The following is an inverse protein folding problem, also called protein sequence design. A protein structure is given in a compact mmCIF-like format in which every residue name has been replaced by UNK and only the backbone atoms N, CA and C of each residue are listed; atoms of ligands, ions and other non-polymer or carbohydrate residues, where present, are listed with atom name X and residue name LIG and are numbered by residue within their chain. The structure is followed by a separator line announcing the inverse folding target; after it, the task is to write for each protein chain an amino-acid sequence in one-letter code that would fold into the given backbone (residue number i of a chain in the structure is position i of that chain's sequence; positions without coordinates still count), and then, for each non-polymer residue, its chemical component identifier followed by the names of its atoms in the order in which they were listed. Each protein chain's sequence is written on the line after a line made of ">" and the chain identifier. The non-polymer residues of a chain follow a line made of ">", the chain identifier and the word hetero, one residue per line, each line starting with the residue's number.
data_IF_115967842234
#
_entry.id   IF_115967842234
#
_cell.length_a   1.000
_cell.length_b   1.000
_cell.length_c   1.000
_cell.angle_alpha   90.00
_cell.angle_beta   90.00
_cell.angle_gamma   90.00
#
_symmetry.space_group_name_H-M   'P 1'
#
loop_
_entity.id
_entity.type
_entity.pdbx_description
1 polymer ?
#
# COMPACT_ATOMS: atom_id res chain seq x y z
N UNK A 1 -1.78 -4.51 21.63
CA UNK A 1 -2.09 -3.52 20.14
C UNK A 1 -1.70 -4.33 18.62
N UNK A 2 -1.81 -5.12 18.55
CA UNK A 2 -1.32 -5.37 17.20
C UNK A 2 -2.03 -4.73 15.98
N UNK A 3 -1.46 -3.35 15.82
CA UNK A 3 -1.78 -2.61 14.65
C UNK A 3 -1.50 -3.48 13.72
N UNK A 4 -2.41 -3.77 12.41
CA UNK A 4 -2.63 -4.36 11.69
C UNK A 4 -1.88 -3.56 10.41
N UNK A 5 -0.25 -3.68 10.63
CA UNK A 5 0.65 -3.06 9.67
C UNK A 5 0.18 -3.14 8.22
N UNK A 6 -0.21 -4.39 7.73
CA UNK A 6 -0.65 -4.13 6.45
C UNK A 6 -1.65 -3.08 5.86
N UNK A 7 -2.82 -2.76 6.83
CA UNK A 7 -3.83 -1.93 6.63
C UNK A 7 -3.61 -0.75 7.15
N UNK A 8 -2.81 -0.93 7.84
CA UNK A 8 -1.41 0.70 7.51
C UNK A 8 -0.59 1.23 6.20
N UNK A 9 -0.28 0.53 5.40
CA UNK A 9 0.23 0.63 4.52
C UNK A 9 -0.45 1.00 3.18
N UNK A 10 -1.38 0.08 3.44
CA UNK A 10 -2.84 0.59 2.12
C UNK A 10 -3.43 1.77 2.33
N UNK A 11 -3.75 1.77 3.70
CA UNK A 11 -4.12 3.56 3.88
C UNK A 11 -3.24 4.48 3.56
N UNK A 12 -1.88 4.50 3.98
CA UNK A 12 -1.14 5.35 3.54
C UNK A 12 -0.68 5.25 2.07
N UNK A 13 -1.00 4.20 0.97
CA UNK A 13 -1.02 3.83 0.15
C UNK A 13 -1.81 4.77 -1.06
N UNK A 14 -3.28 4.48 -0.23
CA UNK A 14 -4.61 5.33 -0.77
C UNK A 14 -4.25 7.19 -0.79
N UNK A 15 -3.53 7.66 0.61
CA UNK A 15 -3.55 9.04 0.65
C UNK A 15 -2.72 9.44 -0.27
N UNK A 16 -1.41 8.67 -0.43
CA UNK A 16 -0.60 9.78 -1.14
C UNK A 16 -0.78 9.19 -2.67
N UNK A 17 -1.46 8.07 -3.07
CA UNK A 17 -2.66 8.22 -4.62
C UNK A 17 -3.22 9.17 -4.51
N UNK A 18 -4.23 9.64 -3.53
CA UNK A 18 -5.07 11.08 -3.56
C UNK A 18 -4.39 12.48 -3.65
N UNK A 19 -3.15 12.31 -3.00
CA UNK A 19 -1.50 13.88 -3.01
C UNK A 19 -1.33 13.38 -4.60
N UNK A 20 -1.13 12.45 -5.36
CA UNK A 20 -0.37 12.16 -6.66
C UNK A 20 1.06 12.27 -5.94
N UNK A 21 1.52 11.67 -5.36
CA UNK A 21 2.77 11.31 -4.29
C UNK A 21 3.11 9.60 -4.69
N UNK A 22 3.46 9.60 -6.29
CA UNK A 22 3.20 8.13 -6.56
C UNK A 22 5.05 7.43 -6.56
N UNK A 23 5.90 7.97 -5.67
CA UNK A 23 7.19 7.76 -4.88
C UNK A 23 7.35 6.84 -3.48
N UNK A 24 5.91 7.73 -2.85
CA UNK A 24 5.33 7.17 -1.54
C UNK A 24 4.42 6.41 -1.42
N UNK A 25 3.38 6.81 -2.29
CA UNK A 25 2.64 5.29 -2.75
C UNK A 25 3.68 4.08 -2.67
N UNK A 26 4.67 3.86 -4.03
CA UNK A 26 5.13 2.56 -4.72
C UNK A 26 6.45 2.06 -3.25
N UNK A 27 6.61 3.12 -2.17
CA UNK A 27 7.21 3.24 -1.07
C UNK A 27 6.39 2.23 0.14
N UNK A 28 5.03 2.61 0.28
CA UNK A 28 3.78 1.96 1.03
C UNK A 28 3.38 0.82 0.50
N UNK A 29 3.31 0.58 -0.88
CA UNK A 29 3.08 -0.54 -1.55
C UNK A 29 3.96 -1.51 -1.62
N UNK A 30 5.10 -1.24 -1.57
CA UNK A 30 6.34 -2.17 -1.28
C UNK A 30 6.18 -2.91 0.25
N UNK A 31 5.90 -2.19 0.83
CA UNK A 31 5.55 -2.79 2.63
C UNK A 31 4.50 -3.47 2.64
N UNK A 32 3.46 -3.38 1.66
CA UNK A 32 2.66 -4.03 1.53
C UNK A 32 2.30 -5.54 0.94
N UNK A 33 3.51 -5.53 -0.26
CA UNK A 33 4.44 -7.04 -0.38
C UNK A 33 5.14 -7.16 0.32
N UNK A 34 5.74 -6.73 1.12
CA UNK A 34 6.90 -7.15 2.08
C UNK A 34 6.16 -7.68 3.37
N UNK A 35 5.04 -7.45 3.92
CA UNK A 35 3.94 -7.43 4.21
C UNK A 35 3.34 -9.54 4.31
N UNK A 36 2.75 -9.34 3.41
CA UNK A 36 2.58 -10.21 2.64
C UNK A 36 2.24 -10.36 1.18
N UNK A 37 2.67 -11.53 0.33
CA UNK A 37 3.14 -11.10 -1.22
C UNK A 37 1.82 -11.44 -1.58
N UNK A 38 0.61 -12.21 -1.09
CA UNK A 38 -0.90 -12.26 -1.94
C UNK A 38 -1.54 -10.68 -1.46
N UNK A 39 -1.22 -10.39 -3.03
CA UNK A 39 -2.32 -9.38 -3.17
C UNK A 39 -3.79 -9.30 -3.94
N UNK A 40 -3.81 -9.02 -3.33
CA UNK A 40 -5.73 -8.84 -3.82
C UNK A 40 -5.53 -7.81 -5.46
N UNK A 41 -6.59 -7.89 -6.34
CA UNK A 41 -6.65 -7.52 -7.82
C UNK A 41 -6.63 -5.90 -7.97
N UNK A 42 -7.40 -5.30 -6.43
CA UNK A 42 -7.72 -4.11 -5.93
C UNK A 42 -5.77 -3.43 -5.57
N UNK A 43 -5.39 -4.12 -4.65
CA UNK A 43 -3.78 -3.78 -4.59
C UNK A 43 -3.17 -3.57 -5.51
N UNK A 44 -2.89 -4.40 -6.57
CA UNK A 44 -2.24 -4.78 -7.66
C UNK A 44 -2.43 -3.01 -8.62
N UNK A 45 -3.95 -3.24 -8.52
CA UNK A 45 -4.09 -2.03 -9.54
C UNK A 45 -3.17 -0.47 -8.97
N UNK A 46 -3.65 -0.88 -7.69
CA UNK A 46 -2.40 0.62 -7.02
C UNK A 46 -1.00 0.34 -7.42
N UNK A 47 -0.28 -1.05 -8.21
CA UNK A 47 1.02 -0.68 -8.63
C UNK A 47 1.27 -0.71 -10.32
N UNK A 48 0.10 -0.26 -10.67
CA UNK A 48 0.36 -0.16 -12.11
C UNK A 48 -0.15 1.29 -12.47
#
# INVERSE_FOLDING_TARGET
>A
MTANTREEHLYMAKITEQTERFEDMLDAMNKVVAANADLTVEERNLLS
#
